data_IF_825120394283
#
_entry.id   IF_825120394283
#
_cell.length_a   1.000
_cell.length_b   1.000
_cell.length_c   1.000
_cell.angle_alpha   90.00
_cell.angle_beta   90.00
_cell.angle_gamma   90.00
#
_symmetry.space_group_name_H-M   'P 1'
#
loop_
_entity.id
_entity.type
_entity.pdbx_description
1 polymer ?
#
# COMPACT_ATOMS: atom_id res chain seq x y z
N UNK A 1 -9.84 -19.59 27.89
CA UNK A 1 -8.97 -20.13 26.77
C UNK A 1 -9.99 -21.22 26.05
N UNK A 2 -10.29 -21.88 25.96
CA UNK A 2 -11.32 -22.98 25.38
C UNK A 2 -12.58 -22.32 24.74
N UNK A 3 -13.24 -21.55 25.25
CA UNK A 3 -14.32 -20.45 24.92
C UNK A 3 -13.96 -19.62 23.42
N UNK A 4 -12.61 -19.13 23.98
CA UNK A 4 -12.10 -18.27 22.91
C UNK A 4 -11.66 -18.43 21.31
N UNK A 5 -11.09 -20.29 21.80
CA UNK A 5 -11.03 -20.95 20.47
C UNK A 5 -12.16 -21.12 19.93
N UNK A 6 -13.30 -21.95 20.65
CA UNK A 6 -14.76 -22.44 20.54
C UNK A 6 -15.03 -21.16 19.30
N UNK A 7 -14.84 -20.06 19.88
CA UNK A 7 -15.91 -18.86 19.41
C UNK A 7 -15.03 -18.35 17.92
N UNK A 8 -14.06 -19.12 17.77
CA UNK A 8 -12.91 -18.23 17.06
C UNK A 8 -13.48 -19.38 16.01
N UNK A 9 -13.24 -20.63 16.08
CA UNK A 9 -13.61 -21.65 15.25
C UNK A 9 -15.64 -21.76 14.99
N UNK A 10 -16.28 -21.26 15.48
CA UNK A 10 -17.28 -20.88 14.99
C UNK A 10 -17.46 -19.56 13.94
N UNK A 11 -16.84 -18.40 14.24
CA UNK A 11 -16.68 -17.29 13.45
C UNK A 11 -16.19 -17.70 12.33
N UNK A 12 -14.76 -18.77 12.17
CA UNK A 12 -14.29 -19.37 11.13
C UNK A 12 -15.00 -19.67 10.18
N UNK A 13 -15.90 -20.84 10.87
CA UNK A 13 -16.90 -21.73 9.92
C UNK A 13 -17.96 -21.06 9.68
N UNK A 14 -18.51 -20.29 9.94
CA UNK A 14 -19.65 -19.18 10.05
C UNK A 14 -19.40 -18.38 8.71
N UNK A 15 -18.20 -17.85 8.94
CA UNK A 15 -17.49 -17.06 7.25
C UNK A 15 -17.61 -18.10 6.05
N UNK A 16 -16.97 -19.60 6.51
CA UNK A 16 -16.86 -20.68 5.51
C UNK A 16 -17.94 -20.74 4.82
N UNK A 17 -19.46 -20.74 5.32
CA UNK A 17 -20.63 -21.03 4.73
C UNK A 17 -21.16 -19.80 3.83
N UNK A 18 -20.54 -18.37 4.45
CA UNK A 18 -20.79 -17.41 3.42
C UNK A 18 -20.11 -17.71 1.75
N UNK A 19 -21.26 -17.73 1.27
CA UNK A 19 -20.82 -17.69 -0.28
C UNK A 19 -21.20 -16.04 -0.80
N UNK A 20 -20.45 -15.86 -1.44
CA UNK A 20 -20.93 -14.13 -1.79
C UNK A 20 -21.03 -14.06 -3.05
N UNK A 21 -22.17 -13.31 -3.35
CA UNK A 21 -22.65 -13.44 -5.39
C UNK A 21 -21.28 -12.67 -6.01
N UNK A 22 -20.88 -11.41 -5.27
CA UNK A 22 -20.04 -10.70 -5.77
C UNK A 22 -18.42 -11.35 -5.53
N UNK A 23 -18.13 -12.31 -4.35
CA UNK A 23 -17.32 -12.85 -4.64
C UNK A 23 -17.46 -14.36 -5.82
N UNK A 24 -18.48 -14.63 -6.39
CA UNK A 24 -18.57 -15.69 -7.94
C UNK A 24 -18.78 -16.79 -6.82
N UNK A 25 -19.27 -16.99 -5.80
CA UNK A 25 -19.55 -18.05 -4.85
C UNK A 25 -18.32 -18.95 -4.80
N UNK A 26 -17.32 -18.52 -4.79
CA UNK A 26 -15.89 -18.77 -4.26
C UNK A 26 -16.26 -19.10 -2.51
N UNK A 27 -15.37 -20.65 -2.09
CA UNK A 27 -15.57 -20.59 -0.63
C UNK A 27 -13.88 -20.04 0.07
N UNK A 28 -14.42 -19.15 0.78
CA UNK A 28 -13.25 -18.33 1.66
C UNK A 28 -11.96 -19.30 1.75
N UNK A 29 -10.83 -18.07 1.84
CA UNK A 29 -9.60 -18.34 1.80
C UNK A 29 -8.77 -16.81 2.65
N UNK A 30 -8.24 -17.01 3.36
CA UNK A 30 -7.61 -16.20 4.31
C UNK A 30 -5.98 -16.28 4.36
N UNK A 31 -5.79 -15.15 4.77
CA UNK A 31 -4.14 -14.83 4.68
C UNK A 31 -3.96 -13.77 5.62
N UNK A 32 -2.58 -13.83 6.59
CA UNK A 32 -2.26 -13.08 7.12
C UNK A 32 -1.10 -11.91 6.42
N UNK A 33 -0.47 -12.73 5.42
CA UNK A 33 0.46 -12.23 4.72
C UNK A 33 0.33 -11.57 3.23
N UNK A 34 -0.92 -12.43 2.48
CA UNK A 34 -1.45 -11.99 1.21
C UNK A 34 -1.56 -10.08 1.51
N UNK A 35 -1.18 -10.14 0.35
CA UNK A 35 -2.47 -8.23 -0.20
C UNK A 35 -2.58 -7.14 0.86
N UNK A 36 -2.24 -6.68 0.91
CA UNK A 36 -2.07 -5.47 2.10
C UNK A 36 -1.78 -5.96 3.55
N UNK A 37 -0.77 -6.74 3.63
CA UNK A 37 -0.05 -7.37 4.77
C UNK A 37 -0.30 -7.11 6.15
N UNK A 38 -0.98 -7.53 6.82
CA UNK A 38 -0.90 -7.12 7.98
C UNK A 38 -0.58 -6.93 9.03
N UNK A 39 -0.07 -8.31 8.76
CA UNK A 39 1.44 -8.70 10.28
C UNK A 39 2.23 -7.87 9.39
N UNK A 40 2.58 -6.88 8.53
CA UNK A 40 3.50 -6.18 7.93
C UNK A 40 2.87 -4.57 8.91
N UNK A 41 1.93 -4.09 8.29
CA UNK A 41 1.16 -3.13 8.68
C UNK A 41 0.99 -2.58 10.24
N UNK A 42 0.71 -3.54 10.46
CA UNK A 42 -0.08 -3.65 12.20
C UNK A 42 0.70 -4.73 13.24
N UNK A 43 1.40 -5.47 12.46
CA UNK A 43 1.75 -6.35 13.42
C UNK A 43 1.32 -7.93 13.32
N UNK A 44 1.37 -9.17 13.55
CA UNK A 44 0.43 -10.43 14.27
C UNK A 44 -0.44 -10.43 15.18
N UNK A 45 -0.57 -9.55 15.67
CA UNK A 45 -1.31 -9.47 16.99
C UNK A 45 -1.44 -7.75 17.03
N UNK A 46 -2.30 -6.93 16.05
CA UNK A 46 -2.52 -5.95 16.89
C UNK A 46 -3.56 -5.55 17.88
N UNK A 47 -3.44 -4.27 18.34
CA UNK A 47 -4.15 -3.67 19.50
C UNK A 47 -5.48 -3.60 18.80
N UNK A 48 -6.93 -3.17 19.41
CA UNK A 48 -7.87 -2.98 18.98
C UNK A 48 -8.22 -1.64 18.46
N UNK A 49 -6.95 -0.60 18.66
CA UNK A 49 -7.02 1.02 18.01
C UNK A 49 -5.83 0.79 16.61
N UNK A 50 -4.97 -0.40 16.62
CA UNK A 50 -4.55 -0.35 15.11
C UNK A 50 -5.08 -0.90 14.05
N UNK A 51 -6.15 -1.89 14.99
CA UNK A 51 -6.93 -2.93 14.19
C UNK A 51 -8.30 -2.11 13.51
N UNK A 52 -8.22 -1.12 14.01
CA UNK A 52 -9.52 -0.12 13.75
C UNK A 52 -9.08 1.00 13.18
N UNK A 53 -7.77 1.35 12.95
CA UNK A 53 -7.38 2.14 12.16
C UNK A 53 -7.23 1.67 10.77
N UNK A 54 -6.61 0.62 10.72
CA UNK A 54 -5.84 0.04 9.93
C UNK A 54 -7.49 -0.07 9.15
N UNK A 55 -8.69 -0.97 9.23
CA UNK A 55 -9.71 -0.80 8.82
C UNK A 55 -10.40 0.40 8.10
N UNK A 56 -10.71 1.59 8.70
CA UNK A 56 -10.30 2.62 8.30
C UNK A 56 -10.18 3.01 7.40
N UNK A 57 -8.63 3.59 7.69
CA UNK A 57 -7.87 4.11 6.65
C UNK A 57 -7.74 3.00 5.04
N UNK A 58 -7.12 1.95 5.55
CA UNK A 58 -7.25 0.80 4.05
C UNK A 58 -8.63 -0.19 3.66
N UNK A 59 -8.85 -0.88 4.64
CA UNK A 59 -9.30 -1.77 4.02
C UNK A 59 -10.69 -2.09 4.02
N UNK A 60 -11.48 -1.19 4.79
CA UNK A 60 -13.31 -0.73 5.01
C UNK A 60 -13.14 -0.63 3.24
N UNK A 61 -12.44 0.51 2.70
CA UNK A 61 -13.25 1.07 1.87
C UNK A 61 -12.02 1.83 0.54
N UNK A 62 -11.09 1.99 1.12
CA UNK A 62 -9.45 2.85 -0.23
C UNK A 62 -9.06 1.50 -0.91
N UNK A 63 -9.30 0.52 -0.03
CA UNK A 63 -8.49 -0.89 -1.48
C UNK A 63 -9.14 -1.24 -2.55
N UNK A 64 -10.65 -1.48 -2.07
CA UNK A 64 -11.78 -1.42 -3.33
C UNK A 64 -11.57 -0.11 -4.27
N UNK A 65 -11.76 1.33 -3.85
CA UNK A 65 -11.74 2.17 -4.41
C UNK A 65 -10.28 2.56 -5.50
N UNK A 66 -9.29 2.30 -4.97
CA UNK A 66 -8.68 2.27 -5.81
C UNK A 66 -8.30 1.57 -6.48
N UNK A 67 -8.49 0.44 -6.56
CA UNK A 67 -8.62 -1.08 -7.56
C UNK A 67 -9.75 -0.30 -8.72
N UNK A 68 -10.77 0.10 -8.61
CA UNK A 68 -11.98 0.36 -9.19
C UNK A 68 -11.35 1.26 -10.10
N UNK A 69 -10.55 2.52 -9.41
CA UNK A 69 -10.11 3.44 -10.27
C UNK A 69 -8.83 3.28 -10.86
N UNK A 70 -8.02 2.41 -10.64
CA UNK A 70 -7.04 1.60 -11.60
C UNK A 70 -7.61 1.01 -13.17
N UNK A 71 -9.18 0.66 -12.95
CA UNK A 71 -9.99 -0.05 -14.22
C UNK A 71 -9.90 -1.84 -13.61
N UNK A 72 -9.62 -2.30 -12.45
CA UNK A 72 -10.12 -3.53 -12.12
C UNK A 72 -11.35 -3.26 -11.42
N UNK A 73 -11.71 -4.85 -11.18
CA UNK A 73 -13.19 -5.08 -11.18
C UNK A 73 -13.42 -4.42 -9.51
N UNK A 74 -14.76 -4.02 -9.15
CA UNK A 74 -15.30 -3.03 -8.40
C UNK A 74 -15.60 -4.15 -7.26
N UNK A 75 -14.70 -4.16 -5.90
CA UNK A 75 -15.57 -4.73 -5.14
C UNK A 75 -16.05 -3.94 -3.89
N UNK A 76 -16.36 -2.41 -4.14
CA UNK A 76 -16.56 -1.74 -2.95
C UNK A 76 -17.76 -2.48 -2.15
N UNK A 77 -17.74 -2.44 -0.97
CA UNK A 77 -19.06 -3.26 -0.37
C UNK A 77 -18.78 -4.25 0.38
N UNK A 78 -17.56 -5.03 -0.10
CA UNK A 78 -16.75 -6.31 0.04
C UNK A 78 -15.78 -6.05 1.69
N UNK A 79 -16.05 -6.80 2.60
CA UNK A 79 -15.15 -6.80 3.61
C UNK A 79 -13.25 -7.46 2.97
N UNK A 80 -12.64 -7.16 3.34
CA UNK A 80 -11.12 -7.08 2.72
C UNK A 80 -10.27 -8.01 3.72
N UNK A 81 -10.32 -7.61 5.45
CA UNK A 81 -10.19 -7.91 6.37
C UNK A 81 -10.81 -8.32 7.66
N UNK A 82 -10.29 -9.90 7.65
CA UNK A 82 -11.53 -10.31 8.46
C UNK A 82 -10.60 -10.58 10.18
N UNK A 83 -11.18 -10.61 11.04
CA UNK A 83 -10.72 -11.01 12.39
C UNK A 83 -11.17 -11.83 13.40
N UNK A 84 -9.88 -12.93 13.38
CA UNK A 84 -10.09 -14.34 14.37
C UNK A 84 -9.42 -14.15 15.48
N UNK A 85 -9.88 -14.04 16.75
CA UNK A 85 -9.98 -13.88 18.07
C UNK A 85 -8.24 -12.85 18.24
N UNK A 86 -8.62 -11.66 17.60
CA UNK A 86 -7.60 -10.71 17.84
C UNK A 86 -6.65 -10.86 16.72
N UNK A 87 -6.34 -11.74 15.75
CA UNK A 87 -5.61 -11.76 14.57
C UNK A 87 -6.19 -11.36 12.93
N UNK A 88 -5.69 -10.56 12.48
CA UNK A 88 -6.23 -10.20 11.26
C UNK A 88 -5.71 -10.98 10.31
N UNK A 89 -6.68 -11.01 8.92
CA UNK A 89 -6.69 -11.83 8.01
C UNK A 89 -7.23 -10.99 6.84
N UNK A 90 -6.44 -11.26 5.35
CA UNK A 90 -7.18 -10.90 4.21
C UNK A 90 -7.88 -11.82 3.89
N UNK A 91 -8.84 -11.35 3.21
CA UNK A 91 -9.88 -12.57 2.43
C UNK A 91 -8.93 -12.62 1.07
N UNK A 92 -8.25 -13.44 0.47
CA UNK A 92 -7.45 -13.71 -0.57
C UNK A 92 -8.64 -14.12 -2.05
N UNK A 93 -9.90 -14.30 -1.67
CA UNK A 93 -10.21 -14.21 -3.00
C UNK A 93 -10.69 -13.11 -3.38
N UNK A 94 -10.92 -11.95 -2.48
CA UNK A 94 -11.61 -10.24 -2.26
C UNK A 94 -10.23 -9.56 -3.06
N UNK A 95 -9.15 -10.27 -2.65
CA UNK A 95 -7.85 -9.67 -3.01
C UNK A 95 -7.17 -10.06 -4.83
N UNK A 96 -7.81 -11.36 -5.01
CA UNK A 96 -7.06 -11.80 -5.99
C UNK A 96 -8.41 -11.23 -7.12
N UNK A 97 -9.57 -11.58 -7.04
CA UNK A 97 -10.50 -11.00 -7.86
C UNK A 97 -10.66 -9.66 -8.38
N UNK A 98 -10.32 -8.54 -7.00
CA UNK A 98 -10.29 -6.92 -7.35
C UNK A 98 -9.17 -7.13 -8.22
N UNK A 99 -8.19 -7.29 -8.74
CA UNK A 99 -7.10 -7.43 -9.68
C UNK A 99 -7.45 -7.90 -10.74
N UNK A 100 -8.32 -8.73 -11.12
CA UNK A 100 -8.75 -9.18 -12.63
C UNK A 100 -9.42 -7.51 -12.68
N UNK A 101 -9.19 -7.80 -14.42
CA UNK A 101 -9.94 -5.61 -14.79
C UNK A 101 -10.95 -5.77 -15.14
N UNK A 102 -11.94 -4.67 -15.25
CA UNK A 102 -13.14 -5.29 -14.91
C UNK A 102 -13.91 -5.54 -16.37
N UNK A 103 -13.50 -5.26 -17.22
CA UNK A 103 -14.19 -5.75 -18.89
C UNK A 103 -13.28 -6.99 -19.00
N UNK A 104 -13.22 -7.83 -18.41
CA UNK A 104 -13.11 -9.13 -18.42
C UNK A 104 -14.36 -9.89 -17.77
N UNK A 105 -15.24 -10.95 -18.45
CA UNK A 105 -16.46 -11.55 -18.20
C UNK A 105 -16.54 -12.23 -16.98
N UNK A 106 -17.09 -12.61 -16.04
CA UNK A 106 -16.89 -12.62 -14.34
C UNK A 106 -17.09 -14.69 -14.84
N UNK A 107 -17.38 -15.52 -16.09
CA UNK A 107 -16.98 -16.87 -16.27
C UNK A 107 -15.47 -17.24 -16.39
N UNK A 108 -14.76 -16.28 -17.01
CA UNK A 108 -13.39 -16.52 -16.79
C UNK A 108 -12.41 -15.84 -15.66
N UNK A 109 -13.08 -14.49 -15.35
CA UNK A 109 -12.46 -14.12 -14.07
C UNK A 109 -12.47 -15.01 -12.90
N UNK A 110 -13.43 -16.19 -12.90
CA UNK A 110 -14.03 -17.02 -11.93
C UNK A 110 -12.86 -18.27 -11.88
N UNK A 111 -13.20 -18.71 -13.10
CA UNK A 111 -11.56 -19.75 -13.38
C UNK A 111 -10.18 -19.36 -13.01
N UNK A 112 -10.00 -17.75 -13.17
CA UNK A 112 -8.47 -17.45 -12.86
C UNK A 112 -8.29 -17.58 -11.60
N UNK A 113 -9.48 -17.01 -10.78
CA UNK A 113 -9.20 -17.14 -9.27
C UNK A 113 -9.08 -18.00 -8.92
N UNK A 114 -10.19 -18.84 -8.96
CA UNK A 114 -9.93 -20.74 -8.84
C UNK A 114 -8.72 -21.18 -8.95
N UNK A 115 -7.76 -20.93 -10.26
CA UNK A 115 -6.55 -21.66 -10.47
C UNK A 115 -5.62 -21.06 -9.21
N UNK A 116 -5.65 -19.78 -9.13
CA UNK A 116 -4.65 -18.75 -8.17
C UNK A 116 -5.28 -19.26 -6.50
N UNK A 117 -6.04 -19.73 -6.46
CA UNK A 117 -6.19 -20.34 -4.88
C UNK A 117 -6.19 -21.64 -4.98
N UNK A 118 -5.89 -22.45 -6.09
CA UNK A 118 -5.39 -24.04 -5.87
C UNK A 118 -3.98 -23.76 -5.69
N UNK A 119 -3.24 -23.24 -7.00
CA UNK A 119 -1.72 -22.86 -6.85
C UNK A 119 -1.47 -22.20 -5.56
N UNK A 120 -2.01 -21.26 -4.70
CA UNK A 120 -1.83 -21.11 -3.45
C UNK A 120 -2.19 -21.77 -1.73
N UNK A 121 -2.88 -23.08 -2.34
CA UNK A 121 -3.30 -24.17 -1.08
C UNK A 121 -1.99 -25.11 -1.20
N UNK A 122 -1.50 -25.50 -2.78
CA UNK A 122 -0.26 -26.44 -2.99
C UNK A 122 1.11 -25.85 -2.53
N UNK A 123 1.24 -24.08 -2.58
CA UNK A 123 2.28 -23.57 -1.95
C UNK A 123 1.80 -22.13 -1.04
N UNK A 124 1.72 -22.46 -0.11
CA UNK A 124 1.00 -21.49 0.90
C UNK A 124 2.26 -20.52 1.43
N UNK A 125 3.65 -21.07 0.70
CA UNK A 125 4.92 -19.51 0.92
C UNK A 125 4.48 -18.59 -0.40
N UNK A 126 3.71 -19.12 -0.88
CA UNK A 126 3.21 -17.36 -2.23
C UNK A 126 2.31 -16.90 -2.00
N UNK A 127 1.97 -16.78 -0.88
CA UNK A 127 0.91 -15.86 -0.03
C UNK A 127 1.99 -14.39 0.33
N UNK A 128 2.86 -14.42 0.81
CA UNK A 128 3.67 -12.67 0.69
C UNK A 128 3.88 -12.59 -0.36
N UNK A 129 4.20 -13.33 -1.68
CA UNK A 129 4.30 -12.70 -3.38
C UNK A 129 3.02 -12.71 -3.81
N UNK A 130 2.14 -13.01 -3.83
CA UNK A 130 0.82 -13.03 -4.27
C UNK A 130 0.61 -12.06 -5.67
N UNK A 131 0.79 -11.51 -5.75
CA UNK A 131 0.73 -10.55 -6.99
C UNK A 131 2.23 -10.47 -7.95
N UNK A 132 3.32 -10.86 -7.52
CA UNK A 132 4.21 -11.11 -8.66
C UNK A 132 4.59 -12.43 -9.31
N UNK A 133 4.08 -13.50 -8.50
CA UNK A 133 4.02 -15.23 -8.44
C UNK A 133 3.29 -15.71 -8.45
N UNK A 134 1.83 -15.27 -8.26
CA UNK A 134 0.94 -15.87 -8.44
C UNK A 134 -0.49 -15.39 -9.36
N UNK A 135 -0.51 -14.34 -9.10
CA UNK A 135 -1.41 -13.10 -9.92
C UNK A 135 -0.83 -12.57 -11.21
N UNK A 136 -1.52 -12.23 -12.22
CA UNK A 136 -1.27 -11.08 -13.41
C UNK A 136 -2.13 -10.18 -13.18
N UNK A 137 -1.23 -9.09 -12.48
CA UNK A 137 -2.26 -7.70 -12.48
C UNK A 137 -1.80 -6.81 -13.16
N UNK A 138 -0.69 -7.37 -13.95
CA UNK A 138 -0.35 -6.09 -15.15
C UNK A 138 0.23 -6.45 -16.02
N UNK A 139 0.57 -5.74 -17.26
CA UNK A 139 1.29 -6.36 -18.49
C UNK A 139 2.68 -5.97 -18.23
N UNK A 140 3.53 -6.65 -18.24
CA UNK A 140 4.78 -7.02 -17.59
C UNK A 140 5.50 -7.11 -19.13
N UNK A 141 6.89 -7.27 -19.44
CA UNK A 141 7.96 -8.24 -20.78
C UNK A 141 7.49 -9.36 -21.02
N UNK A 142 7.12 -9.90 -20.50
CA UNK A 142 6.64 -11.52 -20.40
C UNK A 142 5.54 -11.81 -20.23
N UNK A 143 4.50 -10.83 -21.03
CA UNK A 143 2.98 -11.00 -20.35
C UNK A 143 2.63 -12.30 -21.18
N UNK A 144 3.10 -12.17 -22.38
CA UNK A 144 2.26 -13.71 -23.72
C UNK A 144 2.53 -14.89 -22.54
N UNK A 145 4.30 -14.98 -22.06
CA UNK A 145 4.09 -16.05 -21.86
C UNK A 145 3.39 -16.30 -20.13
N UNK A 146 2.85 -15.35 -19.40
CA UNK A 146 2.31 -15.73 -18.17
C UNK A 146 0.64 -15.99 -18.88
N UNK A 147 0.21 -15.55 -19.74
CA UNK A 147 -1.26 -15.57 -20.26
C UNK A 147 -1.33 -17.01 -20.55
N UNK A 148 0.23 -17.31 -21.64
CA UNK A 148 -0.49 -18.58 -22.21
C UNK A 148 -0.07 -19.92 -20.64
N UNK A 149 0.42 -19.72 -19.79
CA UNK A 149 0.43 -20.27 -18.62
C UNK A 149 -0.23 -20.44 -17.92
N UNK A 150 -1.53 -19.06 -17.69
CA UNK A 150 -2.34 -18.48 -17.37
C UNK A 150 -3.49 -19.62 -17.77
N UNK A 151 -3.55 -19.08 -18.79
CA UNK A 151 -4.76 -19.75 -19.51
C UNK A 151 -4.92 -21.08 -19.83
N UNK A 152 -3.82 -21.73 -20.24
CA UNK A 152 -3.55 -23.24 -20.11
C UNK A 152 -4.23 -24.04 -19.04
N UNK A 153 -3.61 -23.69 -17.74
CA UNK A 153 -4.15 -23.90 -16.52
C UNK A 153 -5.78 -23.90 -16.10
N UNK A 154 -6.12 -22.69 -16.72
CA UNK A 154 -7.26 -22.15 -16.23
C UNK A 154 -8.46 -22.94 -17.08
N UNK A 155 -8.08 -23.38 -18.08
CA UNK A 155 -8.33 -24.08 -19.37
C UNK A 155 -9.22 -22.74 -19.89
N UNK A 156 -9.10 -21.47 -19.88
CA UNK A 156 -9.52 -20.36 -21.18
C UNK A 156 -9.35 -20.51 -22.58
N UNK A 157 -10.52 -19.85 -23.00
CA UNK A 157 -10.31 -19.96 -24.50
C UNK A 157 -9.29 -18.55 -25.12
N UNK A 158 -8.95 -19.05 -26.41
CA UNK A 158 -7.87 -18.04 -27.01
C UNK A 158 -9.02 -16.16 -26.64
N UNK A 159 -10.08 -16.10 -27.08
CA UNK A 159 -10.77 -15.55 -26.85
C UNK A 159 -10.58 -14.32 -26.15
N UNK A 160 -10.75 -15.33 -24.20
CA UNK A 160 -10.28 -14.99 -23.07
C UNK A 160 -9.26 -14.32 -23.10
N UNK A 161 -7.98 -14.95 -23.37
CA UNK A 161 -6.54 -14.64 -23.45
C UNK A 161 -6.36 -13.45 -24.19
N UNK A 162 -7.09 -13.12 -25.33
CA UNK A 162 -6.81 -11.65 -26.03
C UNK A 162 -7.58 -10.52 -25.06
N UNK A 163 -8.65 -10.58 -24.91
CA UNK A 163 -9.77 -9.87 -23.76
C UNK A 163 -8.63 -9.41 -22.77
N UNK A 164 -8.13 -10.46 -21.91
CA UNK A 164 -7.25 -10.27 -20.25
C UNK A 164 -6.06 -10.07 -20.85
N UNK A 165 -5.46 -9.85 -22.22
CA UNK A 165 -4.07 -9.20 -22.52
C UNK A 165 -4.57 -7.80 -23.04
N UNK A 166 -5.39 -7.62 -23.45
CA UNK A 166 -6.09 -6.17 -23.65
C UNK A 166 -6.68 -5.03 -22.56
N UNK A 167 -7.01 -5.56 -21.63
CA UNK A 167 -7.19 -5.57 -20.70
C UNK A 167 -6.03 -4.69 -19.44
N UNK A 168 -5.29 -5.99 -19.49
CA UNK A 168 -4.11 -5.70 -18.90
C UNK A 168 -3.17 -4.35 -19.26
N UNK A 169 -3.20 -4.58 -20.80
CA UNK A 169 -2.60 -3.58 -21.09
C UNK A 169 -3.06 -1.71 -20.65
N UNK A 170 -4.61 -1.73 -21.07
CA UNK A 170 -5.09 -0.82 -20.80
C UNK A 170 -4.97 -0.38 -19.17
N UNK A 171 -5.06 -1.33 -18.21
CA UNK A 171 -4.51 -0.97 -16.76
C UNK A 171 -3.22 -0.51 -16.50
N UNK A 172 -2.29 -1.40 -17.19
CA UNK A 172 -0.92 -0.87 -16.73
C UNK A 172 -0.80 0.56 -17.59
N UNK A 173 -1.09 0.86 -18.69
CA UNK A 173 -1.02 2.18 -19.99
C UNK A 173 -1.72 3.13 -18.66
N UNK A 174 -3.22 3.16 -18.42
CA UNK A 174 -3.79 4.01 -17.19
C UNK A 174 -2.42 3.83 -16.07
N UNK A 175 -2.17 3.28 -15.47
CA UNK A 175 -1.13 3.12 -14.03
C UNK A 175 0.16 3.96 -14.76
N UNK A 176 0.55 3.88 -15.43
CA UNK A 176 1.79 5.00 -16.24
C UNK A 176 1.57 6.41 -16.09
N UNK A 177 -0.03 6.83 -16.77
CA UNK A 177 -0.22 8.45 -16.87
C UNK A 177 -0.76 8.94 -15.80
N UNK A 178 -1.08 8.26 -14.61
CA UNK A 178 -1.57 9.02 -13.55
C UNK A 178 -0.82 9.36 -12.51
N UNK A 179 0.42 8.73 -12.25
CA UNK A 179 1.70 8.87 -11.39
C UNK A 179 1.31 10.57 -10.75
N UNK A 180 2.03 10.85 -11.65
CA UNK A 180 2.05 12.09 -11.56
C UNK A 180 0.84 13.22 -10.94
N UNK A 181 -0.49 12.34 -11.41
CA UNK A 181 -1.32 13.45 -10.58
C UNK A 181 -1.59 12.58 -9.04
N UNK A 182 -1.30 11.30 -9.29
CA UNK A 182 -1.42 10.83 -7.55
C UNK A 182 -0.59 11.06 -6.88
N UNK A 183 1.02 11.82 -7.19
CA UNK A 183 1.68 12.37 -6.71
C UNK A 183 1.41 13.51 -5.76
N UNK A 184 0.87 14.30 -6.97
CA UNK A 184 0.17 15.59 -6.42
C UNK A 184 -0.96 15.90 -5.02
N UNK A 185 -1.73 14.77 -5.59
CA UNK A 185 -2.84 14.36 -4.63
C UNK A 185 -2.03 14.23 -3.11
N UNK A 186 -1.15 13.76 -2.82
CA UNK A 186 -0.05 13.29 -1.98
C UNK A 186 0.24 14.84 -0.75
N UNK A 187 0.84 14.94 -2.11
CA UNK A 187 1.53 16.62 -1.73
C UNK A 187 0.23 17.55 -1.31
N UNK A 188 -0.62 17.87 -1.52
CA UNK A 188 -1.79 18.70 -1.52
C UNK A 188 -2.40 17.51 0.11
N UNK A 189 -2.52 16.52 -0.05
CA UNK A 189 -2.72 15.88 1.25
C UNK A 189 -1.81 16.09 2.46
N UNK A 190 -0.41 16.55 2.14
CA UNK A 190 0.41 16.75 3.55
C UNK A 190 -0.26 18.46 3.80
N UNK A 191 0.18 19.11 2.83
CA UNK A 191 -0.14 20.63 3.16
C UNK A 191 -1.64 20.96 3.74
N UNK A 192 -2.67 20.34 3.47
CA UNK A 192 -4.13 19.90 4.36
C UNK A 192 -3.97 19.48 5.48
N UNK A 193 -3.33 18.50 6.14
CA UNK A 193 -2.93 17.99 7.17
C UNK A 193 -2.36 19.30 8.17
N UNK A 194 -1.13 20.25 7.51
CA UNK A 194 -0.54 20.89 8.38
C UNK A 194 -1.80 22.41 8.41
N UNK A 195 -2.62 22.68 7.59
CA UNK A 195 -3.43 23.65 7.53
C UNK A 195 -5.00 23.24 8.61
N UNK A 196 -4.84 22.15 8.92
CA UNK A 196 -6.11 21.61 9.58
C UNK A 196 -5.97 21.43 11.61
N UNK A 197 -4.25 21.44 11.15
CA UNK A 197 -3.89 20.82 12.42
C UNK A 197 -4.01 22.15 13.24
N UNK A 198 -3.99 23.54 13.19
CA UNK A 198 -4.10 24.61 13.75
C UNK A 198 -5.66 24.81 13.96
N UNK A 199 -6.51 24.49 13.57
CA UNK A 199 -8.23 24.52 13.62
C UNK A 199 -9.03 24.10 14.15
N UNK A 200 -8.01 22.95 15.20
CA UNK A 200 -9.12 22.59 16.13
C UNK A 200 -8.12 22.16 17.53
N UNK A 201 -8.77 23.08 18.62
CA UNK A 201 -7.88 23.37 19.55
C UNK A 201 -8.21 21.93 20.60
N UNK A 202 -9.81 21.51 20.41
CA UNK A 202 -9.94 20.30 21.60
C UNK A 202 -9.38 19.08 20.76
N UNK A 203 -8.49 18.43 21.02
CA UNK A 203 -8.22 17.11 20.77
C UNK A 203 -8.83 15.81 20.06
N UNK A 204 -9.99 15.70 20.54
CA UNK A 204 -11.18 14.79 20.39
C UNK A 204 -11.68 15.31 19.09
N UNK A 205 -12.05 16.92 18.81
CA UNK A 205 -12.49 17.02 17.97
C UNK A 205 -11.29 17.08 16.29
N UNK A 206 -10.11 17.48 17.22
CA UNK A 206 -9.29 17.29 15.96
C UNK A 206 -8.77 15.59 15.19
N UNK A 207 -9.25 14.64 16.25
CA UNK A 207 -9.15 13.63 15.75
C UNK A 207 -10.01 13.23 15.05
N UNK A 208 -11.27 13.45 15.77
CA UNK A 208 -12.70 13.12 14.80
C UNK A 208 -12.29 13.75 13.54
N UNK A 209 -12.16 14.87 12.86
CA UNK A 209 -11.87 15.60 11.93
C UNK A 209 -10.58 14.83 10.53
N UNK A 210 -9.36 14.45 11.33
CA UNK A 210 -8.23 13.61 10.64
C UNK A 210 -9.01 12.43 10.45
N UNK A 211 -9.91 11.89 11.00
CA UNK A 211 -10.45 10.39 11.04
C UNK A 211 -11.61 10.68 10.00
N UNK A 212 -12.18 11.36 9.50
CA UNK A 212 -12.86 11.66 8.49
C UNK A 212 -12.75 12.02 7.32
N UNK A 213 -11.48 12.65 7.16
CA UNK A 213 -10.51 12.81 5.95
C UNK A 213 -10.02 11.71 5.55
N UNK A 214 -8.86 11.60 6.57
CA UNK A 214 -7.79 10.38 6.09
C UNK A 214 -7.95 9.36 5.00
N UNK A 215 -8.97 8.68 4.47
CA UNK A 215 -9.60 7.77 3.47
C UNK A 215 -9.18 8.82 2.22
N UNK A 216 -10.00 10.00 2.12
CA UNK A 216 -9.94 10.58 0.88
C UNK A 216 -8.66 11.37 0.62
N UNK A 217 -8.24 11.58 1.89
CA UNK A 217 -7.01 13.27 1.81
C UNK A 217 -5.47 12.24 1.56
N UNK A 218 -5.22 11.12 2.70
CA UNK A 218 -4.07 10.65 2.34
C UNK A 218 -4.44 9.25 1.62
N UNK A 219 -5.01 8.36 2.51
CA UNK A 219 -5.39 6.75 1.98
C UNK A 219 -5.45 6.47 0.59
N UNK A 220 -6.33 7.42 0.11
CA UNK A 220 -6.66 6.78 -1.46
C UNK A 220 -5.56 7.02 -2.43
N UNK A 221 -5.12 8.51 -2.30
CA UNK A 221 -3.62 9.00 -3.18
C UNK A 221 -2.34 8.16 -2.59
N UNK A 222 -2.18 7.21 -1.02
CA UNK A 222 -1.31 6.22 -0.98
C UNK A 222 -1.29 5.04 -1.68
N UNK A 223 -2.37 4.61 -1.68
CA UNK A 223 -2.89 3.25 -2.20
C UNK A 223 -2.33 3.25 -3.89
N UNK A 224 -2.94 4.68 -4.53
CA UNK A 224 -2.60 4.93 -5.96
C UNK A 224 -1.11 4.68 -6.08
N UNK A 225 -0.62 5.17 -5.19
CA UNK A 225 0.98 5.67 -5.14
C UNK A 225 2.21 3.89 -5.45
N UNK A 226 1.25 3.25 -4.11
CA UNK A 226 1.66 1.91 -3.58
C UNK A 226 1.29 1.15 -4.87
N UNK A 227 0.04 1.09 -5.85
CA UNK A 227 -0.40 0.29 -6.97
C UNK A 227 0.67 1.14 -8.01
N UNK A 228 0.90 1.90 -8.14
CA UNK A 228 1.89 2.58 -9.50
C UNK A 228 3.36 1.94 -9.40
N UNK A 229 3.97 2.04 -7.53
CA UNK A 229 5.37 1.38 -7.96
C UNK A 229 5.63 -0.21 -7.77
N UNK A 230 4.02 -0.87 -7.64
CA UNK A 230 3.99 -2.51 -7.84
C UNK A 230 4.03 -2.05 -9.82
N UNK A 231 3.45 -2.01 -10.27
CA UNK A 231 3.84 -1.58 -11.73
C UNK A 231 5.09 -1.29 -11.82
N UNK A 232 5.58 -0.77 -11.73
CA UNK A 232 7.13 -0.10 -11.72
C UNK A 232 7.86 -1.00 -10.95
N UNK A 233 7.83 -2.26 -10.25
CA UNK A 233 8.45 -3.13 -9.81
C UNK A 233 8.33 -4.19 -10.75
N UNK A 234 6.92 -4.32 -11.55
CA UNK A 234 6.76 -6.18 -12.28
C UNK A 234 7.52 -5.97 -13.40
N UNK A 235 7.51 -4.71 -14.25
CA UNK A 235 8.05 -4.16 -15.37
C UNK A 235 9.29 -4.13 -15.39
N UNK A 236 9.86 -3.47 -13.99
CA UNK A 236 11.51 -3.93 -13.49
C UNK A 236 11.89 -5.49 -13.95
N UNK A 237 11.17 -5.67 -12.74
CA UNK A 237 11.82 -7.32 -13.16
C UNK A 237 11.41 -7.93 -14.00
N UNK A 238 10.33 -7.86 -14.76
CA UNK A 238 10.28 -8.28 -16.49
C UNK A 238 11.30 -7.88 -17.35
N UNK A 239 11.76 -6.67 -17.25
CA UNK A 239 12.63 -5.90 -18.41
C UNK A 239 14.37 -7.05 -18.03
N UNK A 240 14.47 -7.50 -16.31
CA UNK A 240 15.64 -8.20 -16.11
C UNK A 240 15.43 -9.18 -16.62
N UNK A 241 14.47 -10.25 -16.76
CA UNK A 241 14.10 -11.80 -17.07
C UNK A 241 14.07 -11.44 -18.78
N UNK A 242 13.62 -10.19 -19.28
CA UNK A 242 13.87 -9.90 -20.98
C UNK A 242 14.76 -9.68 -21.46
N UNK A 243 15.97 -9.69 -20.11
CA UNK A 243 17.27 -8.93 -20.83
C UNK A 243 17.43 -7.60 -21.13
N UNK A 244 16.52 -6.48 -21.06
CA UNK A 244 16.53 -5.18 -21.19
C UNK A 244 17.63 -4.62 -20.02
N UNK A 245 17.27 -5.32 -19.50
CA UNK A 245 17.92 -4.59 -17.88
C UNK A 245 18.64 -5.82 -17.20
N UNK A 246 20.03 -5.14 -16.20
CA UNK A 246 20.62 -6.53 -15.33
C UNK A 246 20.29 -5.82 -14.57
N UNK A 247 20.16 -6.59 -13.36
CA UNK A 247 20.30 -6.51 -11.68
C UNK A 247 20.98 -5.32 -10.95
N UNK A 248 22.35 -5.39 -12.05
CA UNK A 248 23.57 -4.55 -11.35
C UNK A 248 22.67 -3.18 -12.04
N UNK A 249 22.37 -2.84 -12.94
CA UNK A 249 21.95 -1.49 -13.51
C UNK A 249 20.81 -1.43 -12.87
N UNK A 250 19.44 -1.94 -12.45
CA UNK A 250 18.06 -1.73 -11.54
C UNK A 250 18.75 -1.41 -9.53
N UNK A 251 19.88 -2.47 -9.69
CA UNK A 251 20.76 -1.67 -8.74
C UNK A 251 20.93 -0.21 -8.16
N UNK A 252 21.60 0.38 -9.35
CA UNK A 252 22.19 1.31 -9.53
C UNK A 252 21.20 2.69 -9.60
N UNK A 253 19.91 2.17 -10.72
CA UNK A 253 18.93 3.30 -10.54
C UNK A 253 18.54 3.18 -9.57
N UNK A 254 18.05 2.10 -8.49
CA UNK A 254 17.17 2.77 -7.10
C UNK A 254 18.28 3.28 -6.35
N UNK A 255 19.46 3.28 -6.51
CA UNK A 255 19.85 4.12 -5.65
C UNK A 255 20.47 5.27 -5.79
N UNK A 256 20.24 5.34 -6.96
CA UNK A 256 19.87 7.18 -7.60
C UNK A 256 18.42 7.63 -7.57
N UNK A 257 17.62 6.72 -7.17
CA UNK A 257 16.47 7.64 -6.78
C UNK A 257 16.53 9.06 -5.35
N UNK A 258 16.32 9.87 -5.35
CA UNK A 258 15.95 10.75 -4.27
C UNK A 258 14.39 10.48 -3.72
N UNK A 259 14.68 9.70 -2.72
CA UNK A 259 13.17 9.08 -1.75
C UNK A 259 13.04 9.82 -0.31
N UNK A 260 12.62 9.54 0.74
CA UNK A 260 12.61 9.89 1.88
C UNK A 260 13.09 9.44 2.65
N UNK A 261 13.81 8.21 2.52
CA UNK A 261 15.60 7.05 3.28
C UNK A 261 16.47 8.05 2.83
N UNK A 262 16.65 8.45 1.52
CA UNK A 262 17.46 9.13 0.76
C UNK A 262 17.91 10.59 1.24
N UNK A 263 16.60 11.33 1.56
CA UNK A 263 16.62 12.74 1.88
C UNK A 263 16.42 12.56 3.89
N UNK A 264 16.34 11.62 4.38
CA UNK A 264 16.05 11.41 5.96
C UNK A 264 17.91 11.15 6.32
N UNK A 265 18.47 10.53 4.92
CA UNK A 265 19.90 10.46 5.62
C UNK A 265 21.13 11.57 4.77
N UNK A 266 20.58 12.12 3.32
CA UNK A 266 20.98 13.87 3.43
C UNK A 266 20.90 15.11 4.35
N UNK A 267 19.89 14.87 5.46
CA UNK A 267 19.59 15.97 5.95
C UNK A 267 20.15 15.19 7.66
N UNK A 268 20.36 13.97 8.04
CA UNK A 268 20.79 13.96 8.56
C UNK A 268 22.54 14.53 9.05
N UNK A 269 22.80 13.88 7.50
CA UNK A 269 24.55 14.67 7.47
C UNK A 269 24.42 15.74 7.37
N UNK A 270 23.39 16.74 7.20
CA UNK A 270 23.30 18.26 7.22
C UNK A 270 23.54 18.95 8.63
N UNK A 271 22.64 17.90 9.29
CA UNK A 271 22.50 18.07 11.02
C UNK A 271 24.18 17.50 11.61
N UNK A 272 24.43 16.61 11.42
CA UNK A 272 26.13 16.10 11.85
C UNK A 272 27.18 16.89 11.59
N UNK A 273 27.15 17.84 10.09
CA UNK A 273 27.68 18.75 9.76
C UNK A 273 27.81 20.72 10.23
N UNK A 274 26.22 20.34 11.12
CA UNK A 274 25.78 21.98 11.41
C UNK A 274 25.52 22.74 10.18
N UNK A 275 24.91 22.27 9.22
CA UNK A 275 24.33 23.25 8.22
C UNK A 275 22.54 22.64 7.67
N UNK A 276 22.10 22.08 8.78
CA UNK A 276 20.81 21.83 9.24
C UNK A 276 20.43 22.20 10.95
N UNK A 277 19.59 23.04 11.31
CA UNK A 277 19.81 23.03 12.81
C UNK A 277 18.84 21.44 13.53
N UNK A 278 18.98 20.71 14.72
CA UNK A 278 18.29 19.89 14.99
C UNK A 278 17.13 19.71 14.94
N UNK A 279 16.51 21.14 15.65
CA UNK A 279 15.02 21.33 15.34
C UNK A 279 14.17 21.05 14.24
N UNK A 280 14.66 20.98 13.20
CA UNK A 280 13.94 21.23 11.64
C UNK A 280 14.07 20.08 11.51
N UNK A 281 15.32 19.29 11.93
CA UNK A 281 15.46 17.57 11.52
C UNK A 281 14.33 16.73 12.29
N UNK A 282 14.32 16.86 14.04
CA UNK A 282 13.14 16.58 14.53
C UNK A 282 11.46 16.93 13.81
N UNK A 283 11.81 18.45 13.73
CA UNK A 283 10.25 18.94 12.97
C UNK A 283 10.05 18.07 11.96
N UNK A 284 11.00 17.90 10.82
CA UNK A 284 10.84 17.04 9.67
C UNK A 284 10.02 15.48 9.69
N UNK A 285 11.09 14.16 10.55
CA UNK A 285 10.85 13.13 10.85
C UNK A 285 10.31 12.60 11.67
N UNK A 286 9.72 13.76 12.77
CA UNK A 286 9.30 13.17 13.95
C UNK A 286 8.26 12.47 14.71
N UNK A 287 7.10 13.34 13.68
CA UNK A 287 6.20 11.76 13.07
C UNK A 287 6.41 10.79 13.29
N UNK A 288 7.36 10.26 12.91
CA UNK A 288 7.40 8.71 12.40
C UNK A 288 7.81 7.92 13.53
N UNK A 289 7.28 6.63 13.94
CA UNK A 289 6.90 5.93 15.22
C UNK A 289 7.37 4.77 14.72
N UNK A 290 7.77 3.56 15.63
CA UNK A 290 8.24 2.39 15.17
C UNK A 290 7.07 1.82 15.37
N UNK A 291 6.39 0.46 14.58
CA UNK A 291 4.97 0.31 14.84
C UNK A 291 3.87 1.80 14.79
N UNK A 292 4.05 2.56 13.13
CA UNK A 292 3.11 3.46 12.90
C UNK A 292 1.77 3.40 13.36
N UNK A 293 0.67 2.46 13.48
CA UNK A 293 -0.39 2.49 14.43
C UNK A 293 -0.71 2.37 15.81
N UNK A 294 0.72 2.06 16.90
CA UNK A 294 0.78 1.74 18.22
C UNK A 294 0.51 2.94 18.84
N UNK A 295 -0.18 3.60 19.85
CA UNK A 295 -0.25 4.23 20.38
C UNK A 295 0.81 4.29 21.77
N UNK A 296 0.84 3.06 22.14
CA UNK A 296 2.14 2.99 23.20
C UNK A 296 3.43 2.65 22.81
N UNK A 297 3.73 3.34 21.65
CA UNK A 297 5.13 3.49 21.27
C UNK A 297 5.26 4.75 21.21
N UNK A 298 6.11 5.95 21.87
CA UNK A 298 6.34 7.13 21.38
C UNK A 298 7.04 7.45 19.78
N UNK A 299 6.25 8.12 19.25
CA UNK A 299 6.86 9.15 18.24
C UNK A 299 8.18 9.83 18.31
N UNK A 300 9.12 9.88 17.20
CA UNK A 300 10.20 10.23 17.22
C UNK A 300 10.47 11.07 17.84
N UNK A 301 9.62 12.21 17.68
CA UNK A 301 9.67 13.92 18.35
C UNK A 301 9.50 13.66 19.53
N UNK A 302 8.89 12.75 20.38
CA UNK A 302 8.66 12.56 21.85
C UNK A 302 9.83 12.14 22.63
N UNK A 303 10.73 11.45 21.85
CA UNK A 303 12.33 10.60 22.50
C UNK A 303 12.93 10.73 21.14
N UNK A 304 13.22 12.08 20.94
CA UNK A 304 14.62 12.26 19.48
C UNK A 304 15.61 11.78 19.81
N UNK A 305 16.30 12.12 20.95
CA UNK A 305 17.44 11.53 21.72
C UNK A 305 17.78 10.23 21.49
N UNK A 306 16.48 9.45 21.69
CA UNK A 306 16.75 7.54 21.05
C UNK A 306 16.36 7.45 20.19
N UNK A 307 15.65 7.96 19.06
CA UNK A 307 15.48 7.55 17.89
C UNK A 307 16.16 8.40 16.50
N UNK A 308 16.48 9.58 16.54
CA UNK A 308 17.27 10.01 15.55
C UNK A 308 18.21 10.80 15.90
N UNK A 309 18.96 10.80 17.53
CA UNK A 309 20.66 11.30 17.16
C UNK A 309 21.58 9.81 16.94
N UNK A 310 20.91 8.67 17.19
CA UNK A 310 21.67 7.64 17.11
C UNK A 310 22.24 7.30 15.55
N UNK A 311 20.58 7.93 14.98
CA UNK A 311 20.90 8.02 13.34
C UNK A 311 22.03 9.22 12.44
N UNK A 312 21.65 10.42 13.38
CA UNK A 312 22.82 11.42 12.83
C UNK A 312 23.78 11.22 13.13
N UNK A 313 24.64 10.76 14.45
CA UNK A 313 25.51 10.42 14.62
C UNK A 313 26.68 9.35 14.12
N UNK A 314 25.62 8.47 13.64
CA UNK A 314 26.38 7.28 12.31
C UNK A 314 26.38 8.08 11.11
N UNK A 315 26.08 9.47 10.95
CA UNK A 315 26.36 9.86 9.68
C UNK A 315 27.91 10.56 9.60
N UNK A 316 28.91 10.25 10.18
CA UNK A 316 30.22 10.86 10.60
C UNK A 316 31.05 11.05 9.04
N UNK A 317 31.49 11.96 8.97
CA UNK A 317 32.52 12.53 7.53
C UNK A 317 32.98 11.59 6.89
N UNK A 318 33.81 10.07 7.29
CA UNK A 318 34.38 9.28 6.37
C UNK A 318 33.28 8.70 5.38
N UNK A 319 31.91 8.51 6.14
CA UNK A 319 30.43 8.26 4.99
C UNK A 319 30.20 9.36 4.10
N UNK A 320 30.40 10.59 4.22
CA UNK A 320 30.16 11.52 3.00
C UNK A 320 31.12 11.02 1.71
N UNK A 321 31.79 11.07 2.19
CA UNK A 321 32.42 10.75 0.32
C UNK A 321 31.87 8.91 -0.46
N UNK A 322 31.07 8.87 0.70
CA UNK A 322 30.49 7.71 -0.30
C UNK A 322 28.93 7.84 -1.07
N UNK A 323 28.84 9.23 -0.74
CA UNK A 323 26.56 9.53 -0.63
C UNK A 323 26.24 10.46 -1.06
N UNK A 324 27.26 10.95 -2.28
CA UNK A 324 26.32 11.44 -3.52
C UNK A 324 25.29 10.20 -4.29
N UNK A 325 23.82 10.57 -4.43
CA UNK A 325 23.23 9.69 -5.83
C UNK A 325 24.14 9.65 -6.32
N UNK A 326 24.68 8.39 -7.09
CA UNK A 326 25.30 8.10 -7.85
C UNK A 326 24.40 8.69 -9.39
N UNK A 327 24.82 9.67 -9.68
CA UNK A 327 24.04 10.52 -10.68
C UNK A 327 24.10 9.66 -11.94
N UNK A 328 23.14 9.47 -12.94
CA UNK A 328 23.00 8.40 -14.01
C UNK A 328 23.28 6.94 -13.93
N UNK A 329 22.63 6.83 -12.80
CA UNK A 329 21.54 5.11 -12.88
C UNK A 329 21.22 5.04 -13.91
N UNK A 330 21.49 4.29 -15.12
CA UNK A 330 20.44 3.79 -16.09
C UNK A 330 19.44 2.89 -16.03
N UNK A 331 18.36 2.59 -16.00
CA UNK A 331 17.47 1.46 -15.59
C UNK A 331 17.94 0.76 -16.22
N UNK A 332 17.97 0.37 -17.91
CA UNK A 332 18.23 -0.06 -19.16
C UNK A 332 19.42 -0.45 -19.47
N UNK A 333 20.53 -1.48 -19.44
CA UNK A 333 21.29 -2.09 -20.24
C UNK A 333 21.30 -2.15 -21.93
N UNK A 334 20.06 -2.53 -22.24
CA UNK A 334 19.89 -2.14 -23.73
C UNK A 334 20.05 -0.83 -24.30
N UNK A 335 19.91 -0.71 -25.37
CA UNK A 335 19.76 0.30 -26.38
C UNK A 335 18.27 0.67 -26.02
N UNK A 336 18.18 2.18 -26.12
CA UNK A 336 16.58 2.88 -25.70
C UNK A 336 16.01 2.51 -27.06
N UNK A 337 16.23 2.38 -28.08
CA UNK A 337 15.33 2.18 -29.35
C UNK A 337 14.65 0.50 -29.08
N UNK A 338 15.83 -0.71 -28.42
CA UNK A 338 15.29 -1.67 -28.25
C UNK A 338 14.27 -1.97 -27.54
N UNK A 339 14.27 -1.45 -26.09
CA UNK A 339 13.66 -1.10 -24.99
C UNK A 339 12.04 -0.52 -25.75
N UNK A 340 12.56 0.74 -26.30
CA UNK A 340 11.51 1.51 -26.89
C UNK A 340 10.08 0.46 -27.92
N UNK A 341 10.92 -0.64 -29.12
CA UNK A 341 10.45 -1.39 -29.74
C UNK A 341 9.70 -2.74 -28.69
N UNK A 342 10.30 -2.92 -27.63
CA UNK A 342 9.78 -3.95 -26.81
C UNK A 342 8.45 -3.75 -25.96
N UNK A 343 8.57 -2.10 -25.61
CA UNK A 343 7.30 -1.61 -25.37
C UNK A 343 6.19 -1.98 -26.29
N UNK A 344 6.73 -0.78 -27.31
CA UNK A 344 5.40 -1.09 -28.42
C UNK A 344 5.10 -2.76 -28.96
N UNK A 345 5.65 -3.41 -28.68
CA UNK A 345 5.37 -4.96 -29.17
C UNK A 345 4.55 -5.15 -27.95
N UNK A 346 4.69 -5.24 -26.98
CA UNK A 346 3.65 -5.31 -25.65
C UNK A 346 2.39 -4.81 -26.07
N UNK A 347 2.37 -3.40 -26.28
CA UNK A 347 1.21 -2.63 -26.79
C UNK A 347 1.03 -1.15 -25.48
N UNK A 348 2.16 -1.44 -24.71
CA UNK A 348 2.13 0.08 -24.02
C UNK A 348 2.90 1.34 -24.90
N UNK A 349 2.24 1.88 -25.76
CA UNK A 349 2.47 2.83 -26.25
C UNK A 349 3.22 4.14 -25.78
N UNK A 350 4.47 3.32 -25.37
CA UNK A 350 5.47 4.31 -24.47
C UNK A 350 7.20 4.42 -24.86
N UNK A 351 7.75 5.30 -25.13
CA UNK A 351 9.39 5.06 -24.96
C UNK A 351 10.03 4.93 -23.68
N UNK A 352 11.04 4.36 -24.09
CA UNK A 352 12.54 4.02 -22.85
C UNK A 352 12.30 5.32 -22.31
N UNK A 353 12.49 6.13 -22.17
CA UNK A 353 12.92 7.69 -21.49
C UNK A 353 11.09 7.33 -20.48
N UNK A 354 10.26 7.48 -21.26
CA UNK A 354 8.59 7.63 -20.69
C UNK A 354 8.85 6.53 -19.30
N UNK A 355 9.20 5.38 -19.75
CA UNK A 355 8.96 4.41 -18.47
C UNK A 355 9.61 4.68 -17.48
N UNK A 356 11.73 4.89 -17.71
CA UNK A 356 12.38 4.92 -16.86
C UNK A 356 11.54 6.23 -15.74
N UNK A 357 10.96 7.55 -16.51
CA UNK A 357 10.10 8.77 -15.47
C UNK A 357 9.25 8.03 -15.02
N UNK A 358 8.37 6.70 -15.14
CA UNK A 358 7.14 6.52 -14.41
C UNK A 358 7.94 6.12 -13.71
N UNK A 359 8.79 4.63 -13.67
CA UNK A 359 9.25 3.86 -12.53
C UNK A 359 9.78 4.95 -11.52
N UNK A 360 10.73 5.95 -11.52
CA UNK A 360 11.29 6.73 -10.99
C UNK A 360 9.98 7.47 -10.01
N UNK A 361 9.08 8.16 -10.66
CA UNK A 361 7.77 8.68 -10.66
C UNK A 361 7.13 7.42 -8.94
N UNK A 362 7.16 6.73 -9.64
CA UNK A 362 6.60 5.75 -8.94
C UNK A 362 6.84 5.08 -7.73
N UNK A 363 7.93 4.94 -7.85
CA UNK A 363 8.72 4.46 -6.60
C UNK A 363 9.02 5.73 -5.20
N UNK A 364 9.46 6.81 -5.83
CA UNK A 364 9.43 7.89 -5.03
C UNK A 364 8.09 8.44 -4.26
N UNK A 365 6.82 8.38 -5.13
CA UNK A 365 5.72 8.95 -4.46
C UNK A 365 4.74 7.74 -3.45
N UNK A 366 5.37 6.14 -3.60
CA UNK A 366 4.92 5.56 -2.59
C UNK A 366 5.83 5.69 -1.58
N UNK A 367 6.68 6.05 -1.73
CA UNK A 367 7.56 6.15 -0.51
C UNK A 367 7.07 7.48 0.06
N UNK A 368 6.76 8.71 -0.03
CA UNK A 368 6.72 9.79 0.26
C UNK A 368 5.15 9.76 0.38
N UNK A 369 3.92 8.47 0.00
CA UNK A 369 3.01 8.87 0.38
C UNK A 369 2.31 7.98 1.40
N UNK A 370 3.37 6.90 2.08
CA UNK A 370 3.52 6.20 3.46
C UNK A 370 3.99 6.92 4.04
N UNK A 371 5.29 8.08 3.62
CA UNK A 371 5.66 9.33 5.20
C UNK A 371 4.39 9.70 5.64
N UNK A 372 4.19 10.88 4.38
CA UNK A 372 2.50 11.04 4.60
C UNK A 372 1.37 10.58 5.37
N UNK A 373 1.06 9.88 5.13
CA UNK A 373 0.35 8.59 5.72
C UNK A 373 0.83 8.42 7.16
N UNK A 374 1.60 8.16 7.41
CA UNK A 374 2.38 7.85 8.49
C UNK A 374 2.40 9.28 10.09
N UNK A 375 2.32 10.78 8.86
CA UNK A 375 2.02 11.46 9.65
C UNK A 375 0.53 11.70 10.19
N UNK A 376 -0.25 11.66 8.99
CA UNK A 376 -2.05 11.57 9.49
C UNK A 376 -1.90 10.40 10.50
N UNK A 377 -1.68 9.59 10.19
CA UNK A 377 -1.66 8.65 11.76
C UNK A 377 -1.15 9.10 13.17
N UNK A 378 -0.29 9.67 12.75
CA UNK A 378 0.51 9.83 13.95
C UNK A 378 -0.13 11.50 14.86
N UNK A 379 -0.30 11.74 13.74
CA UNK A 379 -1.34 12.89 14.43
C UNK A 379 -2.78 12.85 14.94
N UNK A 380 -3.30 11.86 14.18
CA UNK A 380 -4.53 11.38 15.41
C UNK A 380 -4.37 10.27 16.81
N UNK A 381 -2.86 9.61 16.31
CA UNK A 381 -2.90 8.92 17.39
C UNK A 381 -1.99 9.85 18.92
N UNK A 382 -1.76 10.92 18.61
CA UNK A 382 -1.09 12.17 19.40
C UNK A 382 -2.43 12.25 20.02
N UNK A 383 -3.19 13.06 19.26
CA UNK A 383 -4.53 13.43 19.55
C UNK A 383 -5.36 12.26 20.61
N UNK A 384 -5.55 11.13 20.54
CA UNK A 384 -5.80 10.24 21.22
C UNK A 384 -5.23 10.10 22.61
N UNK A 385 -4.20 10.11 22.03
CA UNK A 385 -3.32 9.85 23.51
C UNK A 385 -3.18 11.31 24.62
N UNK A 386 -3.86 12.35 23.92
CA UNK A 386 -4.03 13.18 24.64
C UNK A 386 -5.24 13.27 25.22
N UNK A 387 -6.30 12.81 24.69
CA UNK A 387 -7.44 12.54 25.14
C UNK A 387 -7.78 11.43 26.77
N UNK A 388 -7.09 10.45 26.13
CA UNK A 388 -6.43 9.37 27.29
C UNK A 388 -6.39 9.86 28.24
N UNK A 389 -5.15 10.56 28.22
CA UNK A 389 -4.36 11.59 29.30
C UNK A 389 -5.38 12.10 30.36
N UNK A 390 -6.44 13.06 29.98
CA UNK A 390 -7.25 13.56 30.34
C UNK A 390 -8.73 12.65 31.07
N UNK A 391 -8.82 11.66 30.51
CA UNK A 391 -9.19 10.68 31.19
C UNK A 391 -8.63 9.86 32.31
N UNK A 392 -7.14 10.25 32.67
CA UNK A 392 -6.58 9.17 33.50
C UNK A 392 -5.67 7.72 32.77
N UNK A 393 -5.88 7.82 31.75
CA UNK A 393 -5.69 6.75 30.92
C UNK A 393 -4.43 6.63 30.53
N UNK A 394 -3.38 5.83 30.60
CA UNK A 394 -2.30 5.31 29.94
C UNK A 394 -2.27 5.07 28.41
N UNK A 395 -1.20 4.95 27.60
CA UNK A 395 -1.03 5.24 26.02
C UNK A 395 -1.60 3.72 25.85
N UNK A 396 -1.23 2.82 26.95
CA UNK A 396 -0.89 1.18 26.83
C UNK A 396 -2.88 0.90 26.73
N UNK A 397 -3.58 1.90 27.95
CA UNK A 397 -5.04 1.54 27.79
C UNK A 397 -5.61 2.32 26.48
N UNK A 398 -5.26 3.48 26.04
CA UNK A 398 -5.68 3.80 24.69
C UNK A 398 -5.19 2.74 23.57
N UNK A 399 -4.21 2.12 23.50
CA UNK A 399 -4.53 0.82 22.03
C UNK A 399 -5.34 -0.06 22.19
N UNK A 400 -6.34 -0.25 23.35
CA UNK A 400 -7.27 -0.79 23.55
C UNK A 400 -8.64 -0.27 23.22
N UNK A 401 -8.78 0.98 23.00
CA UNK A 401 -9.75 1.70 22.37
C UNK A 401 -10.24 0.93 20.95
N UNK A 402 -11.25 1.27 20.52
CA UNK A 402 -11.69 1.35 19.14
C UNK A 402 -11.93 2.56 18.13
N UNK A 403 -12.00 2.88 16.94
CA UNK A 403 -12.84 4.32 17.03
C UNK A 403 -13.76 4.17 16.84
N UNK A 404 -14.92 3.32 16.88
CA UNK A 404 -16.37 3.60 17.30
C UNK A 404 -16.69 4.30 18.55
N UNK A 405 -15.62 3.48 19.66
CA UNK A 405 -16.04 4.17 20.93
C UNK A 405 -15.14 6.04 21.13
N UNK A 406 -14.23 6.36 20.22
CA UNK A 406 -13.69 7.79 19.85
C UNK A 406 -15.02 8.21 19.27
N UNK A 407 -15.16 8.13 17.79
CA UNK A 407 -15.85 8.66 17.36
C UNK A 407 -17.72 8.99 18.17
N UNK A 408 -18.43 10.31 18.87
CA UNK A 408 -19.41 10.62 18.82
C UNK A 408 -20.36 9.56 18.29
N UNK A 409 -21.47 9.10 18.59
CA UNK A 409 -22.36 8.95 17.78
C UNK A 409 -23.03 9.86 17.35
N UNK A 410 -22.53 10.29 16.17
CA UNK A 410 -23.50 11.26 15.29
C UNK A 410 -25.09 10.52 15.24
N UNK A 411 -25.82 11.63 15.77
CA UNK A 411 -27.15 11.02 15.29
C UNK A 411 -27.80 11.51 14.04
N UNK A 412 -26.82 11.47 13.06
CA UNK A 412 -27.02 11.03 11.83
C UNK A 412 -26.49 10.39 11.07
N UNK A 413 -27.22 9.26 11.12
CA UNK A 413 -27.20 7.62 10.39
C UNK A 413 -27.20 7.85 9.42
N UNK A 414 -26.06 7.00 8.58
CA UNK A 414 -25.66 7.17 7.11
C UNK A 414 -27.05 6.54 6.46
N UNK A 415 -27.52 7.53 5.31
CA UNK A 415 -28.57 7.13 4.51
C UNK A 415 -27.73 6.69 3.40
N UNK A 416 -27.71 5.57 3.45
CA UNK A 416 -27.29 4.50 2.36
C UNK A 416 -28.60 4.65 1.27
N UNK A 417 -28.64 5.87 0.79
CA UNK A 417 -29.49 6.20 -0.47
C UNK A 417 -29.53 7.30 -1.26
N UNK A 418 -29.65 7.29 -2.44
CA UNK A 418 -29.66 8.69 -3.64
C UNK A 418 -28.37 9.97 -3.47
N UNK A 419 -27.86 9.74 -4.79
CA UNK A 419 -27.48 10.58 -5.36
C UNK A 419 -27.87 9.98 -6.81
N UNK A 420 -28.50 11.19 -7.42
CA UNK A 420 -28.78 10.85 -8.68
C UNK A 420 -27.82 10.90 -9.91
#
# INVERSE_FOLDING_TARGET
MRRAVDTCAYRLEAERRKTHRALLGMAPWFSNMADWNPAEMIGQRPRPLAMSLYREVITNRTWAVQRAQYGYRDLRGIELLHEFAGQPYIDVRASLLSFIPAQLPFAPARRIVERQLEQLAAEPHLHDRIEFDVATTTATFDLDERLDTLTADAGLLPAHRAELRAALIAVTTAGIHRVDRDLRRVDLAAAHRIASSDRFADPLLRADHLLREIQTSIGLPFAHTARAAFLATALTRSAVIAGLASAASVQQFMQSLSTVSAQLRADGIKVAHNTMDWETFVHTYGHLRPGTYDPAVPRYSDAPELYLRPFVTRQSPVSAAITQPLGGGRLFTADPRTVTTALTRLGLNVDAAALTAFVRSAITARELGKFELSAWISDILTCLQTVGEQLGQTPDDVAFWRLRDVRGSSPFGWCSGCVA
#
